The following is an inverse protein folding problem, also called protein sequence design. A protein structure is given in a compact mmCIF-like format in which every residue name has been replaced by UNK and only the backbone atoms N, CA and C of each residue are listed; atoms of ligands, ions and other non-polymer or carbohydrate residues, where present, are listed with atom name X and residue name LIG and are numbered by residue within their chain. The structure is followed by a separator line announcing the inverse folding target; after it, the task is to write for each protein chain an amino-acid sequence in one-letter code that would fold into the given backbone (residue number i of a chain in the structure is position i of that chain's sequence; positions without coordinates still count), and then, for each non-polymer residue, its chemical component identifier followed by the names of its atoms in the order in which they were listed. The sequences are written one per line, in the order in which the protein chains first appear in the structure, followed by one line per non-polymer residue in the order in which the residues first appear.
data_IF_617350532710
#
_entry.id   IF_617350532710
#
_cell.length_a   1.000
_cell.length_b   1.000
_cell.length_c   1.000
_cell.angle_alpha   90.00
_cell.angle_beta   90.00
_cell.angle_gamma   90.00
#
_symmetry.space_group_name_H-M   'P 1'
#
loop_
_entity.id
_entity.type
_entity.pdbx_description
1 polymer ?
#
# COMPACT_ATOMS: atom_id res chain seq x y z
N UNK A 1 -15.82 -12.75 3.85
CA UNK A 1 -14.91 -11.57 4.15
C UNK A 1 -15.63 -10.47 4.08
N UNK A 2 -15.51 -9.82 4.82
CA UNK A 2 -16.05 -8.32 5.21
C UNK A 2 -15.54 -7.17 3.86
N UNK A 3 -16.69 -6.70 3.03
CA UNK A 3 -15.81 -5.47 2.42
C UNK A 3 -14.89 -4.81 2.75
N UNK A 4 -14.69 -4.29 3.74
CA UNK A 4 -13.26 -3.08 4.28
C UNK A 4 -12.27 -4.48 4.71
N UNK A 5 -12.34 -5.35 4.65
CA UNK A 5 -11.06 -6.71 4.61
C UNK A 5 -10.50 -6.67 3.17
N UNK A 6 -11.65 -7.08 1.87
CA UNK A 6 -11.40 -6.85 0.96
C UNK A 6 -10.78 -5.77 0.17
N UNK A 7 -11.29 -4.11 0.52
CA UNK A 7 -10.55 -3.05 0.11
C UNK A 7 -8.79 -3.29 0.82
N UNK A 8 -8.85 -3.68 2.12
CA UNK A 8 -7.59 -4.15 2.35
C UNK A 8 -6.63 -4.47 2.35
N UNK A 9 -6.92 -5.78 1.85
CA UNK A 9 -6.16 -6.89 0.91
C UNK A 9 -5.66 -6.53 -0.44
N UNK A 10 -6.77 -6.07 -1.13
CA UNK A 10 -6.29 -5.84 -2.48
C UNK A 10 -5.30 -4.48 -2.44
N UNK A 11 -5.91 -3.31 -1.60
CA UNK A 11 -5.06 -2.28 -1.78
C UNK A 11 -3.36 -2.91 -1.12
N UNK A 12 -3.20 -3.53 0.13
CA UNK A 12 -1.69 -4.22 0.10
C UNK A 12 -1.14 -4.68 -0.73
N UNK A 13 -2.31 -5.56 -1.08
CA UNK A 13 -1.95 -6.35 -2.65
C UNK A 13 -1.10 -5.75 -3.92
N UNK A 14 -1.82 -4.35 -4.22
CA UNK A 14 -1.76 -3.68 -5.28
C UNK A 14 -0.23 -2.65 -5.08
N UNK A 15 -0.07 -2.25 -3.72
CA UNK A 15 0.88 -1.67 -3.09
C UNK A 15 2.26 -2.28 -2.91
N UNK A 16 2.02 -3.67 -3.01
CA UNK A 16 3.31 -4.49 -2.64
C UNK A 16 3.56 -4.67 -4.49
N UNK A 17 2.91 -5.05 -5.27
CA UNK A 17 2.99 -5.44 -6.91
C UNK A 17 3.76 -4.00 -7.27
N UNK A 18 3.00 -2.98 -6.64
CA UNK A 18 3.55 -1.69 -7.34
C UNK A 18 4.75 -1.35 -6.76
N UNK A 19 5.14 -1.53 -5.74
CA UNK A 19 6.53 -1.35 -5.16
C UNK A 19 7.94 -2.16 -5.62
N UNK A 20 7.33 -3.43 -5.50
CA UNK A 20 8.15 -4.17 -6.80
C UNK A 20 8.67 -3.95 -8.15
N UNK A 21 7.75 -3.68 -8.88
CA UNK A 21 7.68 -3.16 -9.98
C UNK A 21 8.74 -1.97 -10.38
N UNK A 22 8.58 -0.67 -9.48
CA UNK A 22 9.46 0.26 -9.30
C UNK A 22 11.27 -0.09 -8.58
N UNK A 23 11.04 -1.01 -7.61
CA UNK A 23 12.41 -1.37 -7.25
C UNK A 23 13.33 -2.58 -8.38
N UNK A 24 12.41 -3.17 -9.51
CA UNK A 24 12.89 -3.76 -10.33
C UNK A 24 13.37 -2.91 -11.30
N UNK A 25 12.67 -1.70 -11.86
CA UNK A 25 13.00 -0.55 -12.52
C UNK A 25 14.78 -0.20 -12.48
N UNK A 26 14.57 0.84 -11.14
CA UNK A 26 15.66 1.02 -10.26
C UNK A 26 16.87 -0.17 -10.70
N UNK A 27 16.54 -1.23 -10.54
CA UNK A 27 17.31 -2.44 -10.32
C UNK A 27 18.26 -2.22 -11.81
N UNK A 28 17.31 -1.84 -12.97
CA UNK A 28 17.90 -1.63 -14.04
C UNK A 28 19.06 -0.75 -14.03
N UNK A 29 20.17 -1.58 -14.89
CA UNK A 29 21.64 -0.48 -15.21
C UNK A 29 21.84 0.87 -15.77
N UNK A 30 20.19 0.78 -17.01
CA UNK A 30 20.51 2.11 -17.56
C UNK A 30 18.65 2.80 -16.73
N UNK A 31 18.29 2.51 -15.83
CA UNK A 31 17.01 2.95 -15.58
C UNK A 31 17.23 4.85 -15.34
N UNK A 32 16.11 5.26 -15.94
CA UNK A 32 15.85 6.71 -16.00
C UNK A 32 14.53 6.92 -15.16
N UNK A 33 14.61 6.36 -13.88
CA UNK A 33 13.56 6.05 -12.99
C UNK A 33 14.57 7.03 -11.74
N UNK A 34 13.92 8.09 -11.10
CA UNK A 34 14.67 8.91 -10.51
C UNK A 34 14.38 8.23 -9.00
N UNK A 35 15.98 7.60 -8.13
CA UNK A 35 15.82 6.90 -7.09
C UNK A 35 14.99 7.60 -5.61
N UNK A 36 15.18 8.56 -5.53
CA UNK A 36 14.02 9.66 -4.81
C UNK A 36 12.74 9.94 -4.65
N UNK A 37 12.60 10.00 -6.33
CA UNK A 37 10.82 9.69 -6.63
C UNK A 37 10.10 8.24 -6.31
N UNK A 38 11.30 7.32 -6.60
CA UNK A 38 10.68 5.87 -6.65
C UNK A 38 10.43 5.71 -5.10
N UNK A 39 11.85 6.04 -4.35
CA UNK A 39 11.07 6.01 -2.96
C UNK A 39 9.95 6.72 -2.15
N UNK A 40 9.81 8.11 -2.95
CA UNK A 40 8.39 8.45 -2.15
C UNK A 40 7.41 8.09 -2.21
N UNK A 41 7.49 7.33 -3.91
CA UNK A 41 6.18 6.49 -4.22
C UNK A 41 5.64 5.50 -3.33
N UNK A 42 6.99 4.67 -3.10
CA UNK A 42 6.59 3.30 -2.19
C UNK A 42 6.37 4.04 -0.76
N UNK A 43 6.95 5.13 -0.32
CA UNK A 43 6.99 5.01 1.01
C UNK A 43 5.57 5.66 1.30
N UNK A 44 4.55 6.71 0.00
CA UNK A 44 3.37 7.21 0.47
C UNK A 44 2.25 5.68 0.08
N UNK A 45 2.55 4.61 -0.62
CA UNK A 45 1.85 3.61 -0.93
C UNK A 45 1.97 3.03 0.25
N UNK A 46 2.69 2.53 0.68
CA UNK A 46 3.08 1.83 2.17
C UNK A 46 2.12 2.71 3.22
N UNK A 47 2.34 3.82 3.16
CA UNK A 47 1.53 4.88 4.46
C UNK A 47 -0.27 4.46 4.50
N UNK A 48 -0.87 4.52 2.81
CA UNK A 48 -1.89 4.57 2.21
C UNK A 48 -2.52 2.64 2.87
N UNK A 49 -1.26 2.12 2.22
CA UNK A 49 -1.64 0.32 3.44
C UNK A 49 -1.87 -0.06 4.09
N UNK A 50 -0.79 0.50 5.02
CA UNK A 50 -0.90 0.97 6.49
C UNK A 50 -2.17 1.31 7.38
N UNK A 51 -2.22 2.26 6.78
CA UNK A 51 -3.62 3.37 7.55
C UNK A 51 -5.11 2.14 6.70
N UNK A 52 -5.00 2.00 5.56
CA UNK A 52 -6.32 0.85 5.48
C UNK A 52 -6.38 -0.21 6.26
N UNK A 53 -5.14 -1.01 6.40
CA UNK A 53 -5.02 -2.07 7.40
C UNK A 53 -5.57 -1.76 8.87
N UNK A 54 -4.83 -0.45 8.92
CA UNK A 54 -5.13 -0.16 10.56
C UNK A 54 -6.99 0.56 10.53
N UNK A 55 -7.48 0.62 9.55
CA UNK A 55 -8.68 0.44 9.55
C UNK A 55 -10.04 -0.22 9.38
N UNK A 56 -9.07 -1.17 8.83
CA UNK A 56 -9.90 -2.34 8.73
C UNK A 56 -9.97 -3.80 9.50
N UNK A 57 -8.08 -3.02 10.63
CA UNK A 57 -8.36 -4.78 11.52
C UNK A 57 -8.30 -3.62 13.00
N UNK A 58 -8.44 -2.82 13.38
CA UNK A 58 -7.53 -1.79 14.56
C UNK A 58 -8.50 -1.02 14.97
N UNK A 59 -9.05 -0.27 14.21
CA UNK A 59 -9.81 1.20 14.36
C UNK A 59 -11.01 0.81 14.91
N UNK A 60 -11.67 0.84 16.28
CA UNK A 60 -12.88 0.50 16.86
C UNK A 60 -14.13 1.44 15.48
N UNK A 61 -14.64 -0.42 15.50
CA UNK A 61 -15.90 0.18 14.78
C UNK A 61 -17.25 0.87 15.91
N UNK A 62 -17.08 1.70 15.65
CA UNK A 62 -18.29 2.93 16.10
C UNK A 62 -19.64 2.71 14.91
N UNK A 63 -20.11 1.43 15.29
CA UNK A 63 -21.12 1.05 14.13
C UNK A 63 -22.33 -0.04 14.79
N UNK A 64 -22.01 -0.38 16.03
CA UNK A 64 -23.13 -1.45 16.00
C UNK A 64 -22.76 -1.78 17.29
N UNK A 65 -23.59 -0.87 18.89
CA UNK A 65 -24.98 -1.66 19.31
C UNK A 65 -25.33 -1.03 20.18
N UNK A 66 -26.60 -0.89 20.06
CA UNK A 66 -27.80 -0.34 21.16
C UNK A 66 -27.76 0.79 21.84
#
# INVERSE_FOLDING_TARGET
MRPDQLLAIGTTAFVGYNSGVILWELGKPNSTECPKCAWTRIALGGALALGGLYLAFVAPRDGGKS
#
